data_IF_831197019790
#
_entry.id   IF_831197019790
#
_cell.length_a   1.000
_cell.length_b   1.000
_cell.length_c   1.000
_cell.angle_alpha   90.00
_cell.angle_beta   90.00
_cell.angle_gamma   90.00
#
_symmetry.space_group_name_H-M   'P 1'
#
loop_
_entity.id
_entity.type
_entity.pdbx_description
1 polymer ?
#
# COMPACT_ATOMS: atom_id res chain seq x y z
N UNK A 1 70.99 40.54 -35.79
CA UNK A 1 71.59 40.62 -34.11
C UNK A 1 70.70 39.74 -33.48
N UNK A 2 71.25 38.67 -32.63
CA UNK A 2 71.55 38.22 -31.17
C UNK A 2 70.04 38.42 -30.57
N UNK A 3 68.98 37.22 -30.33
CA UNK A 3 68.09 36.59 -29.46
C UNK A 3 67.47 37.59 -29.02
N UNK A 4 66.47 36.89 -27.84
CA UNK A 4 66.17 35.26 -27.17
C UNK A 4 64.65 34.83 -28.28
N UNK A 5 64.14 33.65 -27.65
CA UNK A 5 64.28 32.98 -26.72
C UNK A 5 63.17 31.72 -26.93
N UNK A 6 63.23 30.64 -25.68
CA UNK A 6 62.40 29.70 -25.92
C UNK A 6 62.14 29.29 -24.80
N UNK A 7 60.18 29.06 -24.37
CA UNK A 7 59.82 28.72 -23.18
C UNK A 7 59.20 27.19 -22.91
N UNK A 8 59.68 25.93 -22.78
CA UNK A 8 58.56 25.30 -22.27
C UNK A 8 57.51 25.59 -21.44
N UNK A 9 56.38 24.88 -21.74
CA UNK A 9 54.88 24.80 -20.96
C UNK A 9 54.40 24.06 -20.89
N UNK A 10 53.81 22.98 -19.89
CA UNK A 10 53.58 21.31 -20.05
C UNK A 10 52.23 21.08 -19.94
N UNK A 11 52.54 20.07 -20.29
CA UNK A 11 50.96 19.35 -20.65
C UNK A 11 49.75 19.78 -20.05
N UNK A 12 48.65 19.50 -20.61
CA UNK A 12 47.05 18.61 -20.12
C UNK A 12 46.35 18.91 -21.16
N UNK A 13 45.59 17.61 -20.79
CA UNK A 13 45.01 16.70 -22.08
C UNK A 13 43.50 17.39 -22.91
N UNK A 14 43.35 17.17 -24.08
CA UNK A 14 41.53 17.40 -24.79
C UNK A 14 41.25 16.35 -25.32
N UNK A 15 40.43 15.62 -25.27
CA UNK A 15 39.69 15.22 -27.02
C UNK A 15 39.80 14.28 -27.93
N UNK A 16 39.80 13.10 -27.79
CA UNK A 16 39.14 11.80 -28.73
C UNK A 16 37.69 12.48 -29.36
N UNK A 17 37.48 12.26 -30.64
CA UNK A 17 36.60 11.21 -30.66
C UNK A 17 36.50 10.18 -31.86
N UNK A 18 35.42 9.54 -31.63
CA UNK A 18 34.84 8.69 -32.56
C UNK A 18 35.29 7.74 -33.13
N UNK A 19 34.97 6.74 -33.27
CA UNK A 19 34.28 5.56 -34.50
C UNK A 19 33.84 4.26 -33.65
N UNK A 20 32.70 4.18 -34.55
CA UNK A 20 31.28 3.14 -33.96
C UNK A 20 31.88 1.34 -34.20
N UNK A 21 31.50 0.93 -33.38
CA UNK A 21 30.91 -0.67 -34.08
C UNK A 21 29.72 -1.26 -33.06
N UNK A 22 28.56 -1.12 -33.85
CA UNK A 22 27.73 -1.98 -33.42
C UNK A 22 27.56 -3.46 -33.20
N UNK A 23 26.53 -3.68 -32.63
CA UNK A 23 25.89 -5.24 -31.99
C UNK A 23 24.60 -4.95 -31.62
N UNK A 24 23.76 -4.91 -32.02
CA UNK A 24 22.17 -5.30 -31.31
C UNK A 24 21.66 -6.41 -31.37
N UNK A 25 21.50 -6.65 -29.76
CA UNK A 25 20.85 -7.85 -30.28
C UNK A 25 19.04 -7.22 -29.25
N UNK A 26 18.42 -7.94 -29.87
CA UNK A 26 16.81 -7.50 -29.99
C UNK A 26 16.34 -7.76 -29.46
N UNK A 27 16.68 -8.44 -27.93
CA UNK A 27 15.91 -9.54 -27.09
C UNK A 27 15.70 -8.54 -25.45
N UNK A 28 14.09 -8.73 -25.18
CA UNK A 28 13.84 -8.16 -23.78
C UNK A 28 13.23 -7.02 -23.88
N UNK A 29 12.11 -6.41 -24.33
CA UNK A 29 10.71 -5.78 -24.62
C UNK A 29 9.46 -6.33 -24.31
N UNK A 30 9.31 -7.60 -23.48
CA UNK A 30 7.90 -7.87 -23.61
C UNK A 30 7.46 -8.21 -22.36
N UNK A 31 8.34 -8.20 -21.06
CA UNK A 31 7.97 -8.42 -20.05
C UNK A 31 7.56 -7.69 -18.87
N UNK A 32 7.76 -6.30 -19.49
CA UNK A 32 7.41 -4.81 -18.89
C UNK A 32 5.55 -5.00 -18.53
N UNK A 33 4.76 -5.56 -18.77
CA UNK A 33 3.61 -5.86 -18.30
C UNK A 33 2.77 -6.43 -17.53
N UNK A 34 3.17 -7.20 -16.38
CA UNK A 34 3.00 -7.64 -15.02
C UNK A 34 3.15 -6.87 -13.99
N UNK A 35 4.19 -6.54 -14.05
CA UNK A 35 5.27 -5.75 -12.77
C UNK A 35 4.24 -4.73 -12.53
N UNK A 36 3.81 -5.37 -11.29
CA UNK A 36 3.02 -4.56 -10.43
C UNK A 36 3.87 -3.63 -9.58
N UNK A 37 2.85 -2.51 -9.92
CA UNK A 37 3.69 -0.65 -9.34
C UNK A 37 4.09 -0.95 -7.74
N UNK A 38 5.73 -0.88 -7.79
CA UNK A 38 6.44 -1.45 -6.63
C UNK A 38 5.72 -0.01 -5.27
N UNK A 39 4.53 -0.46 -4.76
CA UNK A 39 4.52 -0.02 -3.73
C UNK A 39 5.34 -0.58 -2.81
N UNK A 40 6.30 0.68 -2.53
CA UNK A 40 6.94 0.28 -1.29
C UNK A 40 6.43 -0.12 -0.12
N UNK A 41 6.85 -1.02 0.35
CA UNK A 41 6.50 -2.16 2.15
C UNK A 41 7.49 -1.11 2.98
N UNK A 42 7.42 0.40 2.57
CA UNK A 42 8.48 1.07 3.24
C UNK A 42 10.13 0.77 3.24
N UNK A 43 10.22 0.65 1.69
CA UNK A 43 11.40 0.33 1.52
C UNK A 43 12.37 -1.32 2.47
N UNK A 44 11.45 -2.30 2.49
CA UNK A 44 11.84 -3.02 3.14
C UNK A 44 11.81 -4.21 2.20
N UNK A 45 12.97 -4.47 1.85
CA UNK A 45 12.89 -5.78 0.96
C UNK A 45 12.86 -7.16 1.41
N UNK A 46 12.15 -7.69 1.83
CA UNK A 46 11.98 -9.10 2.36
C UNK A 46 11.82 -10.28 1.54
N UNK A 47 12.85 -11.38 1.43
CA UNK A 47 13.67 -12.25 0.77
C UNK A 47 12.33 -13.58 0.52
N UNK A 48 12.10 -13.90 -0.58
CA UNK A 48 11.21 -15.22 -0.43
C UNK A 48 11.10 -16.39 0.74
N UNK A 49 10.64 -16.32 1.38
CA UNK A 49 10.43 -17.45 2.82
C UNK A 49 11.03 -16.39 3.81
N UNK A 50 10.77 -15.58 4.19
CA UNK A 50 11.03 -14.79 4.78
C UNK A 50 9.67 -14.04 5.88
N UNK A 51 10.13 -14.49 7.11
CA UNK A 51 8.69 -13.49 7.53
C UNK A 51 8.67 -11.80 7.83
N UNK A 52 7.95 -11.81 7.04
CA UNK A 52 7.82 -10.06 6.85
C UNK A 52 7.12 -9.61 8.56
N UNK A 53 7.72 -8.85 8.96
CA UNK A 53 7.89 -8.40 10.46
C UNK A 53 6.73 -7.37 10.43
N UNK A 54 6.19 -6.98 11.79
CA UNK A 54 5.65 -5.91 11.80
C UNK A 54 6.04 -4.50 11.00
N UNK A 55 5.14 -3.90 10.10
CA UNK A 55 5.50 -2.82 9.80
C UNK A 55 4.71 -1.54 9.87
N UNK A 56 5.01 -0.31 10.67
CA UNK A 56 4.14 0.38 11.27
C UNK A 56 3.30 1.48 10.09
N UNK A 57 4.40 1.92 9.35
CA UNK A 57 4.09 2.83 8.29
C UNK A 57 3.33 2.07 7.19
N UNK A 58 3.08 0.65 6.67
CA UNK A 58 1.58 -0.07 6.59
C UNK A 58 0.58 0.07 6.86
N UNK A 59 0.32 0.29 8.26
CA UNK A 59 -0.39 0.12 9.19
C UNK A 59 -0.74 1.65 9.26
N UNK A 60 0.00 2.79 8.97
CA UNK A 60 -0.76 3.93 8.92
C UNK A 60 -0.87 4.49 7.59
N UNK A 61 -0.91 3.52 6.52
CA UNK A 61 -1.76 3.59 5.01
C UNK A 61 -3.11 2.66 5.32
N UNK A 62 -2.85 1.98 5.88
CA UNK A 62 -4.09 0.95 6.28
C UNK A 62 -5.53 1.87 7.07
N UNK A 63 -5.31 2.04 8.27
CA UNK A 63 -5.77 3.09 8.80
C UNK A 63 -6.50 4.57 8.39
N UNK A 64 -5.79 5.31 7.59
CA UNK A 64 -6.66 6.37 6.79
C UNK A 64 -7.45 5.73 5.91
N UNK A 65 -7.57 4.99 4.95
CA UNK A 65 -8.36 3.98 4.50
C UNK A 65 -9.48 3.32 4.80
N UNK A 66 -9.28 3.03 5.68
CA UNK A 66 -10.37 2.19 6.72
C UNK A 66 -11.49 3.56 7.62
N UNK A 67 -10.93 4.57 7.85
CA UNK A 67 -11.51 5.63 8.56
C UNK A 67 -11.90 6.81 7.29
N UNK A 68 -11.32 6.89 5.79
CA UNK A 68 -11.87 7.47 4.97
C UNK A 68 -13.14 6.62 4.04
N UNK A 69 -13.32 5.42 4.32
CA UNK A 69 -14.11 4.46 3.60
C UNK A 69 -15.63 4.60 4.62
N UNK A 70 -15.09 4.60 6.06
CA UNK A 70 -16.31 4.59 7.21
C UNK A 70 -17.21 6.10 7.39
N UNK A 71 -15.90 7.24 6.87
CA UNK A 71 -16.70 8.11 7.15
C UNK A 71 -17.25 8.86 5.86
N UNK A 72 -16.99 8.06 4.90
CA UNK A 72 -18.03 8.41 3.16
C UNK A 72 -19.53 7.56 3.30
N UNK A 73 -19.17 6.74 3.60
CA UNK A 73 -20.22 5.55 4.18
C UNK A 73 -21.23 5.54 5.42
N UNK A 74 -20.75 6.30 6.44
CA UNK A 74 -22.04 7.18 7.36
C UNK A 74 -22.43 8.27 6.57
N UNK A 75 -22.12 9.35 5.70
CA UNK A 75 -22.59 10.34 5.25
C UNK A 75 -23.85 9.35 4.42
N UNK A 76 -23.45 8.41 3.38
CA UNK A 76 -24.87 8.21 2.71
C UNK A 76 -25.75 7.22 3.80
N UNK A 77 -25.23 6.78 4.71
CA UNK A 77 -26.54 6.38 5.47
C UNK A 77 -27.57 7.34 6.13
N UNK A 78 -26.73 8.08 7.04
CA UNK A 78 -27.10 9.05 7.81
C UNK A 78 -26.30 10.23 7.74
N UNK A 79 -27.26 11.73 6.81
CA UNK A 79 -26.48 13.02 6.45
C UNK A 79 -26.26 13.87 7.87
N UNK A 80 -27.09 13.50 8.54
CA UNK A 80 -27.17 14.16 10.17
C UNK A 80 -27.00 13.36 11.35
N UNK A 81 -26.17 12.36 11.52
CA UNK A 81 -25.44 11.69 12.78
C UNK A 81 -24.91 10.36 12.04
N UNK A 82 -23.69 10.12 13.26
CA UNK A 82 -22.74 9.20 13.14
C UNK A 82 -23.52 7.83 13.88
N UNK A 83 -23.67 7.08 12.62
CA UNK A 83 -23.97 5.74 13.54
C UNK A 83 -22.45 4.43 13.17
N UNK A 84 -22.90 3.66 14.26
CA UNK A 84 -21.61 2.55 14.43
C UNK A 84 -21.65 2.16 12.81
N UNK A 85 -20.07 1.84 12.76
CA UNK A 85 -19.63 0.81 11.08
C UNK A 85 -18.72 0.22 11.06
N UNK A 86 -18.79 -0.46 10.27
CA UNK A 86 -17.43 -1.54 10.09
C UNK A 86 -16.21 -1.62 8.59
N UNK A 87 -15.08 -1.19 8.67
CA UNK A 87 -14.41 -0.88 7.67
C UNK A 87 -13.47 -1.91 7.35
N UNK A 88 -12.81 -2.70 6.48
CA UNK A 88 -12.29 -3.30 5.39
C UNK A 88 -11.36 -3.12 4.71
N UNK A 89 -10.13 -3.02 4.85
CA UNK A 89 -9.33 -3.28 3.74
C UNK A 89 -8.40 -4.74 3.80
N UNK A 90 -8.32 -5.28 2.45
CA UNK A 90 -7.69 -6.25 2.12
C UNK A 90 -6.34 -5.77 1.59
N UNK A 91 -5.34 -5.62 1.93
CA UNK A 91 -4.13 -5.17 1.74
C UNK A 91 -2.76 -6.39 0.61
N UNK A 92 -2.64 -5.80 -0.30
CA UNK A 92 -1.26 -6.72 -1.02
C UNK A 92 0.02 -6.26 -1.23
N UNK A 93 1.03 -6.58 -0.53
CA UNK A 93 2.25 -5.78 -0.13
C UNK A 93 3.51 -6.74 -1.13
N UNK A 94 3.90 -6.70 -2.41
CA UNK A 94 4.44 -7.99 -2.76
C UNK A 94 3.54 -8.98 -2.76
N UNK A 95 3.87 -10.16 -2.19
CA UNK A 95 3.14 -11.20 -2.29
C UNK A 95 2.41 -11.75 -0.82
N UNK A 96 2.33 -10.69 -0.03
CA UNK A 96 1.91 -11.15 1.28
C UNK A 96 0.64 -10.39 1.29
N UNK A 97 -0.70 -11.20 1.59
CA UNK A 97 -1.85 -10.68 1.49
C UNK A 97 -2.37 -10.17 2.94
N UNK A 98 -3.01 -9.61 3.18
CA UNK A 98 -3.24 -9.26 5.19
C UNK A 98 -5.38 -8.57 4.65
N UNK A 99 -5.64 -8.64 5.74
CA UNK A 99 -6.95 -8.02 5.85
C UNK A 99 -7.13 -7.58 7.32
N UNK A 100 -7.39 -5.80 7.22
CA UNK A 100 -7.04 -5.68 8.30
C UNK A 100 -8.87 -4.84 8.40
N UNK A 101 -9.27 -5.01 9.85
CA UNK A 101 -10.50 -4.33 9.86
C UNK A 101 -10.57 -3.72 11.23
N UNK A 102 -11.52 -2.82 11.29
CA UNK A 102 -12.07 -1.57 12.11
C UNK A 102 -13.29 -1.68 12.70
N UNK A 103 -14.08 -2.08 13.74
CA UNK A 103 -15.41 -1.08 14.37
C UNK A 103 -14.67 0.34 14.64
N UNK A 104 -15.76 1.11 14.10
CA UNK A 104 -15.47 2.34 14.31
C UNK A 104 -17.11 2.93 15.13
N UNK A 105 -17.28 2.68 16.33
CA UNK A 105 -18.45 3.51 17.64
C UNK A 105 -18.95 5.51 16.80
N UNK A 106 -19.95 5.43 16.57
CA UNK A 106 -20.90 7.04 16.57
C UNK A 106 -19.88 7.51 17.23
N UNK A 107 -19.66 7.41 18.20
CA UNK A 107 -18.83 8.29 19.50
C UNK A 107 -17.08 8.88 19.10
N UNK A 108 -16.63 7.47 18.54
CA UNK A 108 -15.28 7.25 17.67
C UNK A 108 -15.69 8.69 16.56
N UNK A 109 -16.52 8.38 15.64
CA UNK A 109 -16.68 9.28 14.56
C UNK A 109 -17.11 10.40 14.56
N UNK A 110 -17.88 10.74 15.65
CA UNK A 110 -18.36 12.03 15.99
C UNK A 110 -17.33 12.81 16.61
N UNK A 111 -15.95 12.11 17.52
CA UNK A 111 -15.34 12.88 18.26
C UNK A 111 -14.09 13.08 17.00
N UNK A 112 -13.44 12.39 16.14
CA UNK A 112 -12.75 12.61 15.00
C UNK A 112 -13.30 13.51 13.54
N UNK A 113 -14.64 14.02 13.51
CA UNK A 113 -15.49 14.95 12.93
C UNK A 113 -15.49 16.13 14.00
N UNK A 114 -14.99 16.19 14.96
CA UNK A 114 -15.40 17.49 16.49
C UNK A 114 -13.99 18.33 16.12
N UNK A 115 -14.08 19.61 16.61
CA UNK A 115 -12.89 20.11 17.24
C UNK A 115 -12.12 19.92 17.92
N UNK A 116 -12.18 19.01 18.78
CA UNK A 116 -11.23 18.68 19.98
C UNK A 116 -11.40 16.93 20.57
N UNK A 117 -10.81 16.30 20.04
CA UNK A 117 -10.55 14.70 20.19
C UNK A 117 -10.19 14.77 21.93
N UNK A 118 -11.01 13.79 22.53
CA UNK A 118 -10.54 13.28 23.28
C UNK A 118 -8.82 12.47 23.28
N UNK A 119 -8.23 12.82 24.68
CA UNK A 119 -6.84 11.99 24.59
C UNK A 119 -6.81 10.54 25.01
N UNK A 120 -8.09 10.21 25.41
CA UNK A 120 -8.49 8.69 25.76
C UNK A 120 -9.00 8.23 24.54
N UNK A 121 -9.42 8.81 23.72
CA UNK A 121 -10.23 8.24 22.65
C UNK A 121 -8.98 7.28 21.37
N UNK A 122 -9.56 6.14 21.24
CA UNK A 122 -8.49 5.16 20.76
C UNK A 122 -9.57 4.31 19.69
N UNK A 123 -9.03 3.67 18.68
CA UNK A 123 -9.47 2.87 17.74
C UNK A 123 -8.69 1.75 17.90
N UNK A 124 -9.60 0.61 18.02
CA UNK A 124 -8.65 -1.17 18.21
C UNK A 124 -9.06 -1.30 16.24
N UNK A 125 -7.46 -1.66 15.47
CA UNK A 125 -7.70 -2.03 14.33
C UNK A 125 -6.77 -3.86 14.46
N UNK A 126 -8.02 -4.74 14.40
CA UNK A 126 -7.50 -5.82 14.04
C UNK A 126 -6.57 -6.40 12.41
N UNK A 127 -5.81 -7.02 12.52
CA UNK A 127 -4.92 -7.37 11.33
C UNK A 127 -5.00 -9.32 11.18
N UNK A 128 -4.75 -9.59 10.43
CA UNK A 128 -4.53 -10.71 10.12
C UNK A 128 -3.25 -11.38 10.09
N UNK A 129 -2.84 -12.20 10.38
CA UNK A 129 -1.41 -12.59 9.91
C UNK A 129 -1.53 -12.78 8.22
N UNK A 130 -0.24 -12.23 7.61
CA UNK A 130 0.37 -12.19 6.33
C UNK A 130 0.21 -13.60 5.73
N UNK A 131 -0.36 -13.59 4.78
CA UNK A 131 -0.56 -15.02 3.52
C UNK A 131 0.07 -14.94 2.78
N UNK A 132 1.29 -15.20 2.21
CA UNK A 132 2.67 -15.49 1.16
C UNK A 132 1.31 -16.30 -0.08
N UNK A 133 1.15 -15.71 -1.39
CA UNK A 133 0.52 -15.77 -2.23
C UNK A 133 1.52 -16.48 -3.23
N UNK A 134 3.16 -17.06 -2.80
CA UNK A 134 3.77 -17.71 -3.74
C UNK A 134 3.11 -19.12 -2.90
N UNK A 135 2.87 -19.22 -1.76
CA UNK A 135 3.05 -20.83 -1.56
C UNK A 135 1.03 -21.40 -1.77
N UNK A 136 1.00 -22.34 -1.93
CA UNK A 136 0.14 -23.07 -2.28
C UNK A 136 -1.06 -23.01 -0.99
N UNK A 137 -0.73 -23.52 -0.20
CA UNK A 137 -1.84 -23.61 1.46
C UNK A 137 -2.47 -21.97 1.81
N UNK A 138 -1.81 -21.47 1.77
CA UNK A 138 -2.05 -19.47 2.12
C UNK A 138 -2.56 -19.32 1.00
N UNK A 139 -2.80 -19.63 -0.57
CA UNK A 139 -3.74 -19.39 -1.31
C UNK A 139 -5.00 -19.74 -1.72
N UNK A 140 -4.99 -20.88 -0.81
CA UNK A 140 -6.29 -21.62 -0.84
C UNK A 140 -6.91 -20.69 0.45
N UNK A 141 -5.99 -20.89 1.72
CA UNK A 141 -6.77 -19.93 2.71
C UNK A 141 -7.24 -18.47 2.48
N UNK A 142 -5.88 -17.79 1.77
CA UNK A 142 -6.59 -16.62 1.63
C UNK A 142 -7.67 -16.59 0.34
N UNK A 143 -8.33 -17.14 -0.61
CA UNK A 143 -9.53 -17.74 -1.09
C UNK A 143 -10.29 -18.09 -0.12
N UNK A 144 -10.46 -18.78 0.97
CA UNK A 144 -11.33 -18.84 2.24
C UNK A 144 -11.27 -17.46 2.80
N UNK A 145 -10.74 -17.03 3.12
CA UNK A 145 -10.75 -15.50 3.50
C UNK A 145 -11.35 -14.81 2.90
N UNK A 146 -11.22 -14.23 1.79
CA UNK A 146 -12.03 -13.72 0.73
C UNK A 146 -13.71 -14.01 0.55
N UNK A 147 -13.58 -15.36 0.53
CA UNK A 147 -15.07 -16.13 0.49
C UNK A 147 -15.59 -15.80 2.30
N UNK A 148 -15.10 -15.83 3.07
CA UNK A 148 -15.96 -15.42 4.48
C UNK A 148 -15.80 -14.11 4.68
N UNK A 149 -15.14 -13.35 3.76
CA UNK A 149 -15.84 -11.71 4.13
C UNK A 149 -16.62 -11.60 3.11
N UNK A 150 -16.66 -11.89 1.79
CA UNK A 150 -18.16 -11.91 1.26
C UNK A 150 -19.32 -12.14 2.03
N UNK A 151 -19.29 -13.30 2.29
CA UNK A 151 -20.40 -14.02 3.53
C UNK A 151 -20.54 -13.46 4.60
N UNK A 152 -19.78 -12.79 4.88
CA UNK A 152 -20.45 -11.62 6.07
C UNK A 152 -20.97 -10.35 5.90
N UNK A 153 -19.76 -9.91 4.56
CA UNK A 153 -20.69 -8.82 4.16
C UNK A 153 -22.08 -8.92 4.06
N UNK A 154 -22.50 -9.88 3.27
CA UNK A 154 -24.13 -10.37 2.79
C UNK A 154 -25.24 -11.34 4.13
N UNK A 155 -24.36 -11.48 5.50
CA UNK A 155 -25.22 -12.12 6.36
C UNK A 155 -25.92 -11.38 6.89
N UNK A 156 -25.94 -10.12 6.77
CA UNK A 156 -26.64 -8.72 7.45
C UNK A 156 -26.40 -8.46 8.90
N UNK A 157 -24.83 -9.56 9.78
CA UNK A 157 -24.01 -8.91 10.65
C UNK A 157 -23.47 -7.57 10.53
N UNK A 158 -22.66 -7.56 9.30
CA UNK A 158 -21.86 -6.91 8.83
C UNK A 158 -22.12 -4.74 9.35
N UNK A 159 -21.81 -4.23 9.94
CA UNK A 159 -21.71 -3.37 10.14
C UNK A 159 -21.40 -2.11 8.93
N UNK A 160 -21.98 -2.21 7.70
CA UNK A 160 -21.41 -1.63 6.74
C UNK A 160 -22.69 -0.91 6.01
N UNK A 161 -22.65 0.66 6.65
CA UNK A 161 -24.18 0.85 5.79
C UNK A 161 -24.55 1.27 4.61
N UNK A 162 -23.52 1.25 3.78
CA UNK A 162 -24.01 1.13 2.18
C UNK A 162 -24.59 -0.51 2.10
N UNK A 163 -23.92 -1.32 2.39
CA UNK A 163 -24.59 -2.67 2.06
C UNK A 163 -26.21 -2.63 2.88
N UNK A 164 -26.36 -2.28 4.26
CA UNK A 164 -27.45 -2.73 4.57
C UNK A 164 -28.76 -1.85 4.11
N UNK A 165 -28.25 -0.72 3.36
CA UNK A 165 -29.37 0.24 2.39
C UNK A 165 -29.53 -0.61 1.40
N UNK A 166 -28.90 -1.81 0.77
CA UNK A 166 -29.05 -2.57 -0.39
C UNK A 166 -29.66 -3.71 0.09
N UNK A 167 -29.39 -4.39 1.19
CA UNK A 167 -29.70 -5.45 2.10
C UNK A 167 -31.25 -5.12 2.43
N UNK A 168 -31.79 -4.44 3.02
CA UNK A 168 -32.89 -4.01 3.43
C UNK A 168 -33.95 -4.20 2.42
#
# INVERSE_FOLDING_TARGET
>A
MTRPAHVEGTASNARTPDSQSSSESNEDKDEEFTRAKRRDAAGIHVKSGEQEGYCASVLGQEVPELLGQVMEQSKEVSPNAWVDQEGFVVSVHGTKLKITAAHFPAEYLSSVNSKVMPMSQVLWVRRTAPLDLRDVDDKVEALRWMIGLVAYMYSGEAEIGLLQKILS
#
